data_IF_304372771604
#
_entry.id   IF_304372771604
#
_cell.length_a   1.000
_cell.length_b   1.000
_cell.length_c   1.000
_cell.angle_alpha   90.00
_cell.angle_beta   90.00
_cell.angle_gamma   90.00
#
_symmetry.space_group_name_H-M   'P 1'
#
loop_
_entity.id
_entity.type
_entity.pdbx_description
1 polymer ?
#
# COMPACT_ATOMS: atom_id res chain seq x y z
N UNK A 1 -7.76 5.55 3.90
CA UNK A 1 -6.27 5.45 3.52
C UNK A 1 -6.29 6.02 2.58
N UNK A 2 -5.41 6.41 1.79
CA UNK A 2 -5.02 7.50 0.19
C UNK A 2 -3.44 6.64 -0.16
N UNK A 3 -3.55 5.72 -1.30
CA UNK A 3 -2.14 6.21 -1.94
C UNK A 3 -1.62 7.00 -2.32
N UNK A 4 -0.54 8.00 -1.91
CA UNK A 4 -0.42 9.33 -2.10
C UNK A 4 0.69 9.34 -3.34
N UNK A 5 0.68 10.42 -4.43
CA UNK A 5 1.15 10.39 -5.66
C UNK A 5 2.79 9.97 -5.74
N UNK A 6 3.78 10.66 -4.25
CA UNK A 6 4.67 10.20 -4.09
C UNK A 6 5.61 10.46 -2.73
N UNK A 7 6.97 10.05 -2.26
CA UNK A 7 7.36 10.19 -1.34
C UNK A 7 7.76 11.62 -1.01
N UNK A 8 6.81 12.49 -1.05
CA UNK A 8 6.88 14.01 -0.59
C UNK A 8 5.58 14.17 0.47
N UNK A 9 6.56 15.69 1.48
CA UNK A 9 5.77 16.13 2.39
C UNK A 9 4.59 17.05 1.99
N UNK A 10 4.87 17.13 0.65
CA UNK A 10 3.15 18.10 -0.12
C UNK A 10 2.02 17.45 0.14
N UNK A 11 2.50 16.15 -0.63
CA UNK A 11 1.34 14.98 -1.13
C UNK A 11 0.66 14.63 0.39
N UNK A 12 1.95 14.18 1.24
CA UNK A 12 1.67 13.34 2.12
C UNK A 12 0.59 14.28 3.42
N UNK A 13 1.20 15.40 3.62
CA UNK A 13 0.80 16.29 4.28
C UNK A 13 -0.83 16.82 3.78
N UNK A 14 -1.13 16.85 2.68
CA UNK A 14 -2.16 17.02 1.92
C UNK A 14 -3.59 15.98 2.06
N UNK A 15 -2.73 14.57 1.94
CA UNK A 15 -3.91 13.50 2.05
C UNK A 15 -4.32 13.38 3.42
N UNK A 16 -3.12 13.44 4.50
CA UNK A 16 -3.52 13.65 5.73
C UNK A 16 -4.44 14.72 5.63
N UNK A 17 -4.42 15.99 5.89
CA UNK A 17 -4.93 17.60 6.55
C UNK A 17 -6.47 17.35 5.46
N UNK A 18 -6.62 16.54 4.48
CA UNK A 18 -7.83 16.03 3.67
C UNK A 18 -9.07 14.84 4.72
N UNK A 19 -8.11 14.76 5.31
CA UNK A 19 -8.83 13.57 6.85
C UNK A 19 -8.46 12.27 6.74
N UNK A 20 -7.22 11.44 5.49
CA UNK A 20 -7.02 10.44 5.23
C UNK A 20 -6.16 9.86 7.06
N UNK A 21 -6.65 8.53 7.41
CA UNK A 21 -6.04 8.23 8.93
C UNK A 21 -4.77 6.89 8.66
N UNK A 22 -4.54 7.24 7.11
CA UNK A 22 -3.29 6.02 6.58
C UNK A 22 -2.77 6.71 5.22
N UNK A 23 -1.64 6.59 5.06
CA UNK A 23 -0.96 6.64 3.72
C UNK A 23 0.04 5.23 3.24
N UNK A 24 -0.52 5.28 1.78
CA UNK A 24 0.27 4.47 1.05
C UNK A 24 1.60 4.90 0.25
N UNK A 25 2.56 4.71 0.42
CA UNK A 25 3.66 5.83 -0.15
C UNK A 25 4.81 5.14 -1.16
N UNK A 26 4.34 4.60 -1.96
CA UNK A 26 4.51 4.37 -3.55
C UNK A 26 6.61 4.49 -3.48
N UNK A 27 6.80 3.24 -4.32
CA UNK A 27 8.29 3.24 -4.62
C UNK A 27 9.18 4.03 -3.22
N UNK A 28 9.40 3.09 -2.25
CA UNK A 28 10.11 2.70 -1.23
C UNK A 28 11.03 2.18 -1.69
N UNK A 29 12.36 2.35 -2.27
CA UNK A 29 13.45 1.18 -2.40
C UNK A 29 14.35 0.76 -1.18
N UNK A 30 14.75 1.76 -0.03
CA UNK A 30 15.73 1.60 1.07
C UNK A 30 14.71 1.90 2.25
N UNK A 31 15.65 1.61 3.51
CA UNK A 31 15.45 2.35 4.98
C UNK A 31 15.26 3.82 4.98
N UNK A 32 15.76 4.73 4.05
CA UNK A 32 16.14 6.41 4.55
C UNK A 32 14.30 6.67 3.80
N UNK A 33 14.25 6.18 2.22
CA UNK A 33 12.98 6.66 1.92
C UNK A 33 12.00 6.07 3.23
N UNK A 34 11.58 4.71 3.37
CA UNK A 34 10.60 4.87 4.84
C UNK A 34 10.44 5.50 6.20
N UNK A 35 11.90 6.19 6.19
CA UNK A 35 11.95 7.39 7.50
C UNK A 35 11.83 8.15 6.82
N UNK A 36 12.16 8.42 5.84
CA UNK A 36 11.85 10.04 5.31
C UNK A 36 9.74 10.10 5.21
N UNK A 37 8.85 8.92 4.80
CA UNK A 37 7.92 8.74 4.47
C UNK A 37 6.92 8.83 6.08
N UNK A 38 7.95 8.07 7.26
CA UNK A 38 7.84 8.38 8.76
C UNK A 38 7.60 9.88 8.93
N UNK A 39 8.85 10.19 8.53
CA UNK A 39 8.83 11.63 9.52
C UNK A 39 7.78 12.59 8.36
N UNK A 40 7.37 12.17 7.78
CA UNK A 40 6.04 13.22 6.80
C UNK A 40 5.16 13.48 7.14
N UNK A 41 4.81 11.91 8.01
CA UNK A 41 3.49 11.71 8.73
C UNK A 41 3.34 12.55 10.06
N UNK A 42 4.52 12.63 10.65
CA UNK A 42 4.79 12.99 12.29
C UNK A 42 5.07 14.59 12.34
N UNK A 43 4.31 15.00 13.15
CA UNK A 43 4.78 16.64 13.61
C UNK A 43 6.05 16.42 14.27
N UNK A 44 7.02 17.84 13.87
CA UNK A 44 7.49 17.98 15.41
C UNK A 44 7.55 17.50 16.89
N UNK A 45 8.84 17.27 17.59
CA UNK A 45 9.91 16.77 17.08
C UNK A 45 10.25 15.32 16.53
N UNK A 46 9.30 14.97 15.85
CA UNK A 46 9.27 13.38 15.76
C UNK A 46 9.50 12.82 14.42
N UNK A 47 9.07 14.13 13.13
CA UNK A 47 9.45 14.48 12.10
C UNK A 47 9.02 15.69 11.56
N UNK A 48 8.60 16.25 10.46
CA UNK A 48 8.92 17.24 9.35
C UNK A 48 7.22 17.68 8.82
N UNK A 49 6.13 16.96 9.58
CA UNK A 49 4.93 17.72 8.79
C UNK A 49 4.52 18.88 9.27
N UNK A 50 3.97 19.80 7.89
CA UNK A 50 3.43 20.92 8.43
C UNK A 50 2.34 20.91 8.75
N UNK A 51 2.04 22.01 9.75
CA UNK A 51 1.23 22.08 10.43
C UNK A 51 0.07 23.68 9.37
N UNK A 52 -1.35 22.75 8.72
CA UNK A 52 -2.39 23.65 7.90
C UNK A 52 -3.22 23.93 8.46
N UNK A 53 -4.07 24.63 7.40
CA UNK A 53 -5.42 24.81 7.56
C UNK A 53 -6.39 23.51 8.02
N UNK A 54 -6.35 22.92 8.99
CA UNK A 54 -6.96 21.55 9.05
C UNK A 54 -8.79 21.53 8.85
N UNK A 55 -8.97 20.82 8.00
CA UNK A 55 -10.16 19.67 7.61
C UNK A 55 -10.42 18.64 8.88
N UNK A 56 -8.83 18.15 8.58
CA UNK A 56 -8.38 17.14 10.07
C UNK A 56 -9.00 16.90 11.30
N UNK A 57 -9.15 18.20 11.89
CA UNK A 57 -9.20 18.84 12.73
C UNK A 57 -10.78 18.43 13.13
N UNK A 58 -11.51 18.43 12.50
CA UNK A 58 -12.90 18.12 12.47
C UNK A 58 -13.26 16.14 12.99
N UNK A 59 -12.18 15.68 12.53
CA UNK A 59 -11.78 14.20 12.65
C UNK A 59 -11.10 13.15 13.44
N UNK A 60 -9.94 14.21 13.69
CA UNK A 60 -8.46 13.54 14.32
C UNK A 60 -7.81 13.85 15.59
N UNK A 61 -9.23 15.33 16.05
CA UNK A 61 -8.83 16.06 17.19
C UNK A 61 -7.77 17.33 16.70
N UNK A 62 -8.33 18.52 17.68
CA UNK A 62 -7.52 19.64 17.26
C UNK A 62 -5.97 19.69 17.59
N UNK A 63 -5.47 18.68 18.65
CA UNK A 63 -3.98 18.53 19.03
C UNK A 63 -3.03 17.90 18.22
N UNK A 64 -1.97 18.29 17.37
CA UNK A 64 -0.73 17.79 16.61
C UNK A 64 -0.71 16.41 17.81
N UNK A 65 -0.29 16.92 19.14
CA UNK A 65 0.36 15.69 19.91
C UNK A 65 -0.28 14.16 19.76
N UNK A 66 -1.66 14.41 19.64
CA UNK A 66 -2.71 13.51 19.65
C UNK A 66 -2.32 12.32 18.53
N UNK A 67 -2.65 12.90 17.66
CA UNK A 67 -2.48 12.44 16.01
C UNK A 67 -1.32 11.37 15.68
N UNK A 68 -0.66 11.48 16.19
CA UNK A 68 0.29 10.31 15.95
C UNK A 68 0.26 8.88 15.74
N UNK A 69 -0.04 8.72 17.08
CA UNK A 69 -1.12 7.47 17.47
C UNK A 69 -2.05 7.05 16.62
N UNK A 70 -2.93 8.48 15.84
CA UNK A 70 -4.00 8.00 15.01
C UNK A 70 -3.81 7.85 13.31
N UNK A 71 -2.41 8.01 12.83
CA UNK A 71 -2.31 7.87 11.46
C UNK A 71 -1.43 7.21 11.35
N UNK A 72 -1.43 5.85 10.36
CA UNK A 72 -0.94 5.04 9.70
C UNK A 72 0.06 5.27 8.41
N UNK A 73 1.34 4.86 8.32
CA UNK A 73 2.62 4.85 7.54
C UNK A 73 2.76 3.59 6.76
N UNK A 74 2.35 3.33 5.70
CA UNK A 74 2.72 2.10 4.40
C UNK A 74 3.77 2.46 3.51
N UNK A 75 4.81 0.83 3.26
CA UNK A 75 5.46 1.38 2.23
C UNK A 75 5.24 0.63 1.41
N UNK A 76 5.11 1.05 0.42
CA UNK A 76 4.69 -0.17 -0.64
C UNK A 76 5.91 -0.61 -1.28
N UNK A 77 6.05 -1.85 -1.21
CA UNK A 77 6.75 -2.82 -1.85
C UNK A 77 6.80 -3.17 -3.96
N UNK A 78 7.09 -2.60 -4.64
CA UNK A 78 6.59 -2.57 -5.62
C UNK A 78 7.88 -2.42 -6.88
N UNK A 79 9.33 -2.48 -6.55
CA UNK A 79 10.46 -1.69 -6.91
C UNK A 79 11.45 -3.51 -6.53
N UNK A 80 12.35 -3.47 -7.39
CA UNK A 80 13.55 -4.38 -7.02
C UNK A 80 14.18 -4.41 -6.27
N UNK A 81 14.79 -2.40 -5.82
CA UNK A 81 15.25 -2.10 -4.80
C UNK A 81 14.81 -2.14 -3.46
N UNK A 82 13.35 -2.27 -3.37
CA UNK A 82 12.37 -2.28 -2.36
C UNK A 82 12.36 -3.39 -1.73
N UNK A 83 12.16 -4.79 -2.77
CA UNK A 83 12.36 -6.06 -2.72
C UNK A 83 13.64 -6.49 -1.73
N UNK A 84 14.61 -5.76 -2.78
CA UNK A 84 15.36 -6.59 -1.97
C UNK A 84 16.15 -6.01 -0.54
N UNK A 85 15.59 -4.77 -0.42
CA UNK A 85 15.77 -4.28 0.76
C UNK A 85 14.49 -4.36 2.11
N UNK A 86 13.70 -5.30 1.54
CA UNK A 86 12.56 -5.43 2.46
C UNK A 86 12.66 -5.08 3.83
N UNK A 87 13.70 -6.23 3.97
CA UNK A 87 14.16 -6.07 5.38
C UNK A 87 13.70 -5.27 6.37
N UNK A 88 15.24 -4.78 5.80
CA UNK A 88 15.63 -2.94 6.46
C UNK A 88 14.36 -1.94 6.54
N UNK A 89 13.80 -2.35 5.04
CA UNK A 89 12.54 -1.41 5.07
C UNK A 89 11.65 -1.24 6.42
N UNK A 90 11.29 -2.47 6.63
CA UNK A 90 10.31 -3.05 7.84
C UNK A 90 10.99 -2.58 8.89
N UNK A 91 12.19 -3.08 9.23
CA UNK A 91 12.46 -2.72 10.93
C UNK A 91 12.91 -1.17 11.01
N UNK A 92 12.34 -0.13 9.80
CA UNK A 92 12.39 1.19 10.07
C UNK A 92 11.54 1.61 11.26
N UNK A 93 11.90 2.35 12.36
CA UNK A 93 11.48 2.61 13.42
C UNK A 93 9.85 3.49 13.13
N UNK A 94 8.70 3.81 13.48
CA UNK A 94 7.58 4.38 13.29
C UNK A 94 6.62 3.89 12.05
N UNK A 95 7.18 3.14 10.76
CA UNK A 95 6.57 2.11 9.98
C UNK A 95 6.23 1.43 10.44
N UNK A 96 4.22 1.81 9.61
CA UNK A 96 2.92 0.83 10.62
C UNK A 96 2.97 -0.93 9.54
N UNK A 97 3.34 -0.40 8.61
CA UNK A 97 3.29 -1.60 7.51
C UNK A 97 4.31 -1.54 6.12
N UNK A 98 3.93 -2.83 5.37
CA UNK A 98 4.17 -2.26 3.97
C UNK A 98 2.48 -2.98 3.53
N UNK A 99 2.88 -2.70 1.90
CA UNK A 99 1.93 -2.72 0.92
C UNK A 99 2.51 -3.62 -0.43
N UNK A 100 2.16 -4.40 -0.82
CA UNK A 100 2.37 -4.76 -2.36
C UNK A 100 1.68 -4.34 -3.05
N UNK A 101 2.45 -3.90 -4.05
CA UNK A 101 1.85 -3.78 -5.34
C UNK A 101 2.15 -4.38 -6.25
N UNK A 102 1.35 -5.54 -6.63
CA UNK A 102 1.60 -6.50 -7.57
C UNK A 102 1.89 -6.21 -9.03
N UNK A 103 1.52 -5.77 -9.34
CA UNK A 103 1.53 -5.32 -11.24
C UNK A 103 3.20 -4.78 -11.37
N UNK A 104 3.80 -3.70 -10.26
CA UNK A 104 4.69 -3.03 -10.53
C UNK A 104 5.44 -4.15 -10.11
N UNK A 105 5.82 -4.68 -8.96
CA UNK A 105 6.56 -5.81 -8.66
C UNK A 105 6.89 -6.69 -9.58
N UNK A 106 5.61 -7.97 -10.58
CA UNK A 106 6.43 -8.46 -11.16
C UNK A 106 6.81 -7.86 -12.52
N UNK A 107 6.61 -6.85 -12.78
CA UNK A 107 7.46 -6.12 -13.63
C UNK A 107 9.15 -5.70 -13.17
N UNK A 108 9.23 -5.35 -12.07
CA UNK A 108 10.40 -5.26 -11.03
C UNK A 108 11.52 -6.74 -11.65
N UNK A 109 10.70 -7.59 -11.11
CA UNK A 109 11.30 -9.28 -10.92
C UNK A 109 11.56 -9.67 -12.47
N UNK A 110 11.33 -9.24 -13.77
CA UNK A 110 12.01 -8.90 -14.50
C UNK A 110 10.27 -9.84 -15.60
N UNK A 111 8.82 -10.01 -15.47
CA UNK A 111 8.22 -10.20 -16.06
C UNK A 111 8.36 -8.94 -17.40
N UNK A 112 7.83 -9.62 -18.46
CA UNK A 112 7.39 -8.76 -19.56
C UNK A 112 5.62 -8.29 -19.64
N UNK A 113 4.83 -8.01 -18.77
CA UNK A 113 4.21 -7.89 -18.40
C UNK A 113 3.41 -7.76 -16.89
N UNK A 114 2.09 -7.21 -16.21
CA UNK A 114 2.18 -7.00 -15.15
C UNK A 114 1.22 -8.33 -14.92
N UNK A 115 1.36 -9.62 -15.90
CA UNK A 115 -0.08 -10.60 -15.25
C UNK A 115 1.10 -11.31 -16.20
N UNK A 116 2.31 -11.32 -16.09
CA UNK A 116 3.35 -12.35 -16.70
C UNK A 116 3.58 -13.70 -15.87
N UNK A 117 3.01 -14.95 -16.57
CA UNK A 117 3.28 -15.98 -15.58
C UNK A 117 4.55 -16.74 -15.42
N UNK A 118 5.51 -16.25 -16.47
CA UNK A 118 6.79 -16.70 -16.38
C UNK A 118 7.74 -16.58 -15.28
N UNK A 119 7.26 -15.81 -14.30
CA UNK A 119 8.00 -14.93 -13.23
C UNK A 119 6.87 -15.16 -11.52
N UNK A 120 5.73 -16.25 -12.12
CA UNK A 120 4.68 -16.18 -11.27
C UNK A 120 5.19 -16.98 -9.77
N UNK A 121 6.54 -17.99 -9.85
CA UNK A 121 7.19 -18.70 -8.69
C UNK A 121 7.90 -17.33 -7.78
N UNK A 122 9.00 -16.60 -8.67
CA UNK A 122 9.55 -15.80 -8.25
C UNK A 122 8.93 -14.61 -7.46
N UNK A 123 7.44 -14.13 -8.14
CA UNK A 123 6.99 -13.88 -7.30
C UNK A 123 6.19 -14.28 -6.43
N UNK A 124 5.94 -15.26 -6.49
CA UNK A 124 4.93 -15.52 -4.76
C UNK A 124 6.11 -15.73 -4.01
N UNK A 125 7.39 -16.60 -4.08
CA UNK A 125 8.58 -16.11 -3.26
C UNK A 125 8.66 -14.51 -2.92
N UNK A 126 8.62 -13.74 -3.51
CA UNK A 126 8.80 -12.44 -3.63
C UNK A 126 7.44 -11.78 -2.06
N UNK A 127 6.90 -12.53 -2.56
CA UNK A 127 5.32 -12.21 -1.24
C UNK A 127 5.72 -13.12 0.16
N UNK A 128 6.47 -14.19 -0.27
CA UNK A 128 6.55 -14.72 0.98
C UNK A 128 7.57 -14.07 2.01
N UNK A 129 8.84 -13.48 1.31
CA UNK A 129 10.08 -12.63 1.64
C UNK A 129 9.44 -10.93 2.59
N UNK A 130 8.30 -10.86 1.50
CA UNK A 130 7.98 -9.08 2.11
C UNK A 130 6.69 -9.82 3.60
N UNK A 131 5.76 -10.88 3.62
CA UNK A 131 4.93 -10.87 4.71
C UNK A 131 5.99 -11.76 6.16
N UNK A 132 7.14 -12.32 5.32
CA UNK A 132 8.30 -12.87 6.42
C UNK A 132 8.92 -11.72 7.40
N UNK A 133 9.45 -10.50 6.28
CA UNK A 133 10.12 -9.54 6.65
C UNK A 133 8.89 -8.78 7.69
N UNK A 134 7.70 -7.97 7.52
CA UNK A 134 6.89 -7.54 7.99
C UNK A 134 6.57 -8.43 9.34
N UNK A 135 6.33 -9.57 9.52
CA UNK A 135 5.95 -10.26 10.57
C UNK A 135 7.22 -10.56 11.80
N UNK A 136 8.52 -10.35 11.59
CA UNK A 136 9.74 -10.07 12.41
C UNK A 136 9.63 -9.00 12.68
N UNK A 137 9.75 -8.07 12.07
CA UNK A 137 9.67 -6.27 13.04
C UNK A 137 8.32 -6.32 13.53
N UNK A 138 6.65 -7.37 13.15
CA UNK A 138 5.76 -6.92 13.84
C UNK A 138 4.95 -5.62 13.27
N UNK A 139 5.65 -5.19 12.28
CA UNK A 139 4.45 -4.26 11.17
C UNK A 139 3.42 -5.10 10.44
N UNK A 140 2.07 -4.40 9.69
CA UNK A 140 1.12 -4.86 9.04
C UNK A 140 1.99 -5.04 7.44
N UNK A 141 1.40 -6.27 6.81
CA UNK A 141 1.55 -6.52 5.58
C UNK A 141 0.69 -6.37 5.02
N UNK A 142 0.17 -5.70 3.74
CA UNK A 142 -0.64 -5.73 2.81
C UNK A 142 -1.05 -6.07 1.36
N UNK A 143 -1.61 -6.34 0.89
CA UNK A 143 -1.64 -6.32 -0.82
C UNK A 143 -2.76 -6.36 -1.93
N UNK A 144 -2.41 -5.42 -2.84
CA UNK A 144 -3.36 -5.05 -3.78
C UNK A 144 -4.10 -6.93 -4.62
N UNK A 145 -5.24 -6.48 -4.71
CA UNK A 145 -5.60 -7.98 -5.34
C UNK A 145 -7.03 -7.86 -6.64
N UNK A 146 -7.28 -8.39 -7.64
CA UNK A 146 -7.83 -8.20 -8.78
C UNK A 146 -9.50 -8.62 -8.69
N UNK A 147 -9.54 -9.43 -6.78
CA UNK A 147 -10.67 -10.30 -6.76
C UNK A 147 -10.80 -10.69 -5.38
N UNK A 148 -11.94 -10.83 -4.96
CA UNK A 148 -11.89 -11.63 -3.27
C UNK A 148 -11.40 -12.82 -3.80
N UNK A 149 -11.62 -13.91 -4.62
CA UNK A 149 -10.98 -14.68 -4.40
C UNK A 149 -9.44 -14.93 -4.01
N UNK A 150 -8.65 -14.21 -4.69
CA UNK A 150 -7.18 -13.79 -4.98
C UNK A 150 -6.82 -13.02 -3.36
N UNK A 151 -7.47 -12.17 -2.96
CA UNK A 151 -7.89 -11.54 -1.87
C UNK A 151 -7.75 -12.35 -0.31
N UNK A 152 -8.80 -13.22 -0.43
CA UNK A 152 -9.23 -14.78 0.43
C UNK A 152 -7.82 -14.88 0.79
N UNK A 153 -7.28 -15.61 -0.49
CA UNK A 153 -6.18 -16.72 -1.10
C UNK A 153 -4.91 -16.17 -0.04
N UNK A 154 -4.53 -14.72 -0.21
CA UNK A 154 -3.67 -13.81 0.40
C UNK A 154 -3.87 -13.62 1.66
N UNK A 155 -4.95 -13.41 2.15
CA UNK A 155 -5.17 -13.54 3.73
C UNK A 155 -4.96 -14.46 4.15
N UNK A 156 -5.32 -16.10 3.95
CA UNK A 156 -4.98 -17.36 4.66
C UNK A 156 -3.65 -17.39 4.42
N UNK A 157 -2.93 -17.15 3.46
CA UNK A 157 -1.25 -17.20 3.59
C UNK A 157 -0.76 -16.42 4.37
N UNK A 158 -1.46 -15.76 4.99
CA UNK A 158 -0.92 -14.55 6.20
C UNK A 158 -0.51 -13.02 5.69
N UNK A 159 -0.80 -12.61 4.95
CA UNK A 159 -1.26 -11.35 4.71
C UNK A 159 -2.29 -10.72 6.07
N UNK A 160 -1.78 -9.45 6.71
CA UNK A 160 -3.06 -8.74 7.72
C UNK A 160 -4.03 -8.32 7.01
N UNK A 161 -3.89 -7.60 5.95
CA UNK A 161 -5.17 -6.68 5.43
C UNK A 161 -4.87 -7.26 3.54
N UNK A 162 -6.01 -6.88 2.95
CA UNK A 162 -5.90 -6.96 1.84
C UNK A 162 -7.00 -5.80 1.05
N UNK A 163 -6.25 -5.28 -0.57
CA UNK A 163 -7.24 -4.82 -1.04
C UNK A 163 -8.30 -5.48 -2.14
N UNK A 164 -9.67 -5.49 -1.65
CA UNK A 164 -10.49 -5.87 -2.54
C UNK A 164 -10.81 -5.70 -4.29
N UNK A 165 -9.94 -5.87 -5.23
CA UNK A 165 -10.47 -5.37 -6.45
C UNK A 165 -10.35 -3.66 -6.49
N UNK A 166 -10.35 -3.15 -7.60
CA UNK A 166 -10.54 -1.76 -7.59
C UNK A 166 -11.77 -1.45 -8.41
N UNK A 167 -12.41 -0.49 -7.76
CA UNK A 167 -14.45 -0.05 -8.30
C UNK A 167 -14.74 -0.40 -9.55
N UNK A 168 -13.62 0.85 -10.14
CA UNK A 168 -13.64 0.74 -11.84
C UNK A 168 -13.39 -0.76 -12.19
N UNK A 169 -12.98 -1.55 -11.92
CA UNK A 169 -12.71 -3.32 -12.41
C UNK A 169 -14.18 -4.02 -12.17
N UNK A 170 -14.86 -4.09 -10.97
CA UNK A 170 -15.79 -4.74 -10.45
C UNK A 170 -16.43 -3.93 -11.67
N UNK A 171 -16.82 -2.92 -11.53
CA UNK A 171 -17.66 -1.60 -12.34
C UNK A 171 -17.78 -2.15 -14.18
N UNK A 172 -16.46 -2.30 -14.48
CA UNK A 172 -16.02 -2.87 -15.73
C UNK A 172 -17.01 -4.14 -16.01
N UNK A 173 -16.64 -5.19 -15.19
CA UNK A 173 -16.98 -6.81 -15.01
C UNK A 173 -18.65 -7.06 -14.74
N UNK A 174 -19.00 -6.63 -13.61
CA UNK A 174 -20.23 -6.68 -13.92
C UNK A 174 -21.28 -5.65 -15.33
N UNK A 175 -20.71 -4.79 -15.68
CA UNK A 175 -21.46 -3.94 -16.48
C UNK A 175 -21.06 -4.85 -18.16
N UNK A 176 -19.65 -5.66 -17.98
CA UNK A 176 -19.99 -6.41 -19.36
C UNK A 176 -20.79 -7.69 -19.07
N UNK A 177 -21.07 -8.52 -17.86
CA UNK A 177 -21.54 -9.55 -17.60
C UNK A 177 -22.93 -9.06 -17.82
N UNK A 178 -23.82 -8.03 -18.09
CA UNK A 178 -24.91 -7.40 -17.75
C UNK A 178 -25.18 -7.08 -19.58
N UNK A 179 -24.66 -6.78 -20.37
CA UNK A 179 -24.02 -6.47 -21.76
C UNK A 179 -24.09 -7.94 -22.54
N UNK A 180 -23.57 -8.85 -22.37
CA UNK A 180 -23.19 -10.36 -22.31
C UNK A 180 -24.83 -10.82 -22.73
N UNK A 181 -25.33 -11.08 -21.03
CA UNK A 181 -26.27 -11.23 -21.01
C UNK A 181 -27.66 -10.50 -22.24
N UNK A 182 -27.82 -9.46 -22.65
CA UNK A 182 -28.71 -8.46 -22.91
C UNK A 182 -28.17 -9.03 -24.26
N UNK A 183 -27.21 -9.25 -25.07
CA UNK A 183 -26.98 -9.80 -26.32
C UNK A 183 -27.53 -11.26 -26.31
N UNK A 184 -27.94 -11.91 -25.88
CA UNK A 184 -28.50 -13.59 -25.55
C UNK A 184 -27.46 -14.25 -25.56
N UNK A 185 -26.67 -14.06 -24.87
CA UNK A 185 -25.43 -15.05 -23.99
C UNK A 185 -25.42 -16.18 -24.91
N UNK A 186 -24.46 -16.33 -26.46
CA UNK A 186 -24.95 -17.57 -26.72
C UNK A 186 -25.49 -18.78 -26.77
N UNK A 187 -27.35 -18.32 -27.76
CA UNK A 187 -27.57 -19.38 -28.11
C UNK A 187 -26.17 -20.42 -28.84
#
# INVERSE_FOLDING_TARGET
>A
MVRVEANDLTYIGKALDAGASAVIVPLIDNAQDAADAVAAVRYPPLGRRSYGPMRAQLRVGPNPADTHEQTAVLAMIETADGLANVEEICATPGLDGVYVGPSDLRLAIGGATSTDPAVQDEFEQALIRVRKAAEAAGIAAGIHNADGASAARRLAEGFTFASVAADVVHLQQIATSHLEAARGGAR
#
